data_IF_644234900848
#
_entry.id   IF_644234900848
#
_cell.length_a   1.000
_cell.length_b   1.000
_cell.length_c   1.000
_cell.angle_alpha   90.00
_cell.angle_beta   90.00
_cell.angle_gamma   90.00
#
_symmetry.space_group_name_H-M   'P 1'
#
loop_
_entity.id
_entity.type
_entity.pdbx_description
1 polymer ?
#
# COMPACT_ATOMS: atom_id res chain seq x y z
N UNK A 1 0.04 -8.16 9.95
CA UNK A 1 -0.45 -7.35 8.68
C UNK A 1 -0.51 -5.85 9.32
N UNK A 2 0.70 -4.85 9.33
CA UNK A 2 0.58 -3.64 10.27
C UNK A 2 1.52 -2.94 9.47
N UNK A 3 2.70 -3.16 8.83
CA UNK A 3 3.68 -2.91 8.12
C UNK A 3 2.92 -2.07 7.04
N UNK A 4 1.87 -2.40 6.00
CA UNK A 4 1.51 -1.85 4.94
C UNK A 4 1.26 0.09 5.53
N UNK A 5 0.03 0.03 7.01
CA UNK A 5 -0.32 1.04 7.06
C UNK A 5 1.21 1.76 7.82
N UNK A 6 2.05 1.00 8.07
CA UNK A 6 3.36 1.75 9.01
C UNK A 6 4.09 2.52 7.84
N UNK A 7 4.10 1.94 6.61
CA UNK A 7 4.62 2.76 5.65
C UNK A 7 4.12 3.41 4.51
N UNK A 8 2.99 3.52 4.48
CA UNK A 8 2.36 4.51 3.88
C UNK A 8 1.61 5.67 4.91
N UNK A 9 1.62 5.28 6.24
CA UNK A 9 1.65 6.72 7.51
C UNK A 9 3.11 7.47 7.39
N UNK A 10 3.84 6.52 7.13
CA UNK A 10 5.68 6.92 7.15
C UNK A 10 5.82 7.84 6.04
N UNK A 11 5.36 7.89 4.87
CA UNK A 11 5.06 8.61 3.72
C UNK A 11 3.99 9.89 3.93
N UNK A 12 3.17 9.45 4.39
CA UNK A 12 2.25 10.68 4.63
C UNK A 12 3.07 11.82 5.75
N UNK A 13 3.54 11.43 6.87
CA UNK A 13 4.02 11.93 7.90
C UNK A 13 4.43 12.89 7.04
N UNK A 14 6.08 12.09 5.97
CA UNK A 14 7.58 13.09 5.76
C UNK A 14 6.85 13.88 4.71
N UNK A 15 6.06 12.94 3.78
CA UNK A 15 5.64 14.60 2.20
C UNK A 15 4.35 15.31 2.54
N UNK A 16 3.87 14.41 3.85
CA UNK A 16 2.23 15.72 3.55
C UNK A 16 2.08 16.54 5.12
N UNK A 17 3.36 15.84 5.67
CA UNK A 17 3.35 16.71 7.16
C UNK A 17 2.51 16.33 7.58
N UNK A 18 1.19 15.48 7.57
CA UNK A 18 0.45 14.86 8.59
C UNK A 18 0.28 13.91 9.59
N UNK A 19 -0.18 14.50 10.73
CA UNK A 19 0.37 13.88 11.69
C UNK A 19 -0.44 12.44 12.51
N UNK A 20 0.53 11.18 12.99
CA UNK A 20 0.38 9.88 12.63
C UNK A 20 -1.25 10.25 12.90
N UNK A 21 -1.62 10.88 14.32
CA UNK A 21 -2.79 10.96 15.35
C UNK A 21 -3.71 10.76 14.50
N UNK A 22 -3.95 11.75 13.26
CA UNK A 22 -4.63 12.08 12.22
C UNK A 22 -4.82 10.77 11.40
N UNK A 23 -3.97 10.10 10.91
CA UNK A 23 -3.97 8.65 10.28
C UNK A 23 -4.85 7.53 10.55
N UNK A 24 -6.30 7.97 10.94
CA UNK A 24 -7.34 6.65 11.28
C UNK A 24 -7.54 5.95 9.83
N UNK A 25 -7.56 4.43 9.56
CA UNK A 25 -8.12 4.07 8.33
C UNK A 25 -9.33 4.15 8.38
N UNK A 26 -10.62 5.32 9.23
CA UNK A 26 -11.68 5.74 8.75
C UNK A 26 -11.52 7.27 8.24
N UNK A 27 -10.41 7.92 8.16
CA UNK A 27 -9.68 9.02 8.36
C UNK A 27 -10.07 9.38 5.94
N UNK A 28 -11.19 9.80 5.89
CA UNK A 28 -10.74 10.21 4.45
C UNK A 28 -9.51 11.09 3.97
N UNK A 29 -9.02 10.96 2.61
CA UNK A 29 -7.94 11.10 2.39
C UNK A 29 -8.21 13.00 1.79
N UNK A 30 -9.20 13.73 1.77
CA UNK A 30 -9.87 14.56 1.39
C UNK A 30 -9.53 15.34 2.92
N UNK A 31 -9.76 14.79 4.17
CA UNK A 31 -9.95 15.56 5.32
C UNK A 31 -8.33 15.69 5.63
N UNK A 32 -7.33 14.96 5.48
CA UNK A 32 -6.43 14.79 5.35
C UNK A 32 -5.38 15.72 4.67
N UNK A 33 -5.91 16.79 3.76
CA UNK A 33 -5.41 17.78 2.73
C UNK A 33 -4.61 16.79 1.72
N UNK A 34 -4.98 15.61 1.24
CA UNK A 34 -4.91 14.84 0.08
C UNK A 34 -5.70 15.40 -0.78
N UNK A 35 -5.47 16.54 -1.53
CA UNK A 35 -6.93 16.91 -2.92
C UNK A 35 -6.34 15.86 -4.07
N UNK A 36 -6.56 15.93 -5.45
CA UNK A 36 -6.19 15.51 -6.85
C UNK A 36 -4.98 15.66 -7.21
N UNK A 37 -4.10 16.19 -6.73
CA UNK A 37 -2.40 16.53 -6.55
C UNK A 37 -1.82 15.72 -5.61
N UNK A 38 -2.35 15.93 -4.70
CA UNK A 38 -1.66 15.18 -3.42
C UNK A 38 -2.26 13.34 -3.45
N UNK A 39 -3.08 13.12 -3.86
CA UNK A 39 -3.49 11.60 -4.31
C UNK A 39 -2.32 11.30 -5.77
N UNK A 40 -2.06 12.35 -6.91
CA UNK A 40 -1.46 11.14 -7.73
C UNK A 40 -0.01 11.24 -7.02
N UNK A 41 0.70 11.94 -6.63
CA UNK A 41 2.03 12.10 -5.70
C UNK A 41 2.10 10.96 -4.83
N UNK A 42 0.85 10.45 -3.84
CA UNK A 42 0.93 9.63 -3.44
C UNK A 42 0.70 8.06 -4.01
N UNK A 43 -0.19 8.26 -5.19
CA UNK A 43 -0.34 6.98 -5.42
C UNK A 43 1.44 6.73 -6.17
N UNK A 44 1.99 7.54 -6.87
CA UNK A 44 3.21 7.51 -7.31
C UNK A 44 4.35 7.07 -6.62
N UNK A 45 4.15 7.37 -5.22
CA UNK A 45 5.22 7.46 -4.11
C UNK A 45 4.69 5.68 -3.58
N UNK A 46 3.66 5.50 -3.77
CA UNK A 46 3.00 3.89 -3.37
C UNK A 46 3.29 2.79 -4.65
N UNK A 47 3.31 3.55 -5.67
CA UNK A 47 4.15 2.62 -6.93
C UNK A 47 5.39 2.00 -6.97
N UNK A 48 6.35 2.95 -6.73
CA UNK A 48 7.60 2.56 -6.40
C UNK A 48 8.01 2.34 -5.30
N UNK A 49 7.47 2.21 -4.24
CA UNK A 49 7.78 1.86 -2.69
C UNK A 49 7.24 0.68 -2.68
N UNK A 50 5.73 0.21 -3.22
CA UNK A 50 5.77 -1.43 -3.23
C UNK A 50 5.59 -2.27 -4.16
N UNK A 51 6.04 -1.53 -5.58
CA UNK A 51 6.24 -2.45 -6.99
C UNK A 51 5.06 -2.82 -7.73
N UNK A 52 3.98 -2.00 -7.21
CA UNK A 52 2.28 -2.02 -7.89
C UNK A 52 2.09 -0.92 -8.75
N UNK A 53 1.42 -1.58 -9.26
CA UNK A 53 0.64 0.09 -10.31
C UNK A 53 -0.70 -0.23 -9.55
N UNK A 54 -1.42 1.63 -9.06
CA UNK A 54 -2.14 2.38 -9.10
C UNK A 54 -2.52 3.19 -9.96
N UNK A 55 -3.82 3.10 -10.27
CA UNK A 55 -4.47 4.06 -11.07
C UNK A 55 -5.17 4.70 -10.42
N UNK A 56 -5.23 6.02 -11.02
CA UNK A 56 -6.48 7.26 -10.16
C UNK A 56 -7.96 7.06 -10.33
N UNK A 57 -8.28 6.20 -11.83
CA UNK A 57 -9.18 6.16 -12.27
C UNK A 57 -9.90 4.46 -11.88
N UNK A 58 -8.91 3.81 -11.56
CA UNK A 58 -8.98 2.37 -11.39
C UNK A 58 -9.51 2.14 -9.79
N UNK A 59 -9.01 3.59 -8.65
CA UNK A 59 -8.80 3.08 -7.31
C UNK A 59 -9.74 4.22 -6.72
N UNK A 60 -11.31 3.70 -6.32
CA UNK A 60 -11.85 4.84 -5.79
C UNK A 60 -11.41 4.87 -4.28
N UNK A 61 -10.14 5.45 -3.51
CA UNK A 61 -9.71 4.73 -2.50
C UNK A 61 -10.08 5.96 -1.70
N UNK A 62 -11.27 6.15 -1.10
CA UNK A 62 -11.99 7.29 -0.41
C UNK A 62 -11.28 7.66 1.29
N UNK A 63 -10.92 6.59 1.83
CA UNK A 63 -10.17 6.71 3.21
C UNK A 63 -8.66 5.88 3.27
N UNK A 64 -8.34 5.86 4.55
CA UNK A 64 -6.37 5.60 4.66
C UNK A 64 -7.00 3.89 4.18
N UNK A 65 -7.77 3.70 5.07
CA UNK A 65 -8.54 2.34 5.03
C UNK A 65 -8.08 1.36 4.19
N UNK A 66 -8.98 1.82 2.80
CA UNK A 66 -8.81 1.64 1.77
C UNK A 66 -8.12 1.36 0.99
N UNK A 67 -7.28 2.77 1.11
CA UNK A 67 -5.70 2.32 0.73
C UNK A 67 -4.75 1.42 1.17
N UNK A 68 -4.97 1.37 2.14
CA UNK A 68 -3.82 -0.07 3.01
C UNK A 68 -4.67 -1.60 2.64
N UNK A 69 -6.30 -1.40 2.61
CA UNK A 69 -6.64 -3.08 2.00
C UNK A 69 -6.55 -2.81 0.78
N UNK A 70 -6.42 -1.91 -0.05
CA UNK A 70 -6.38 -2.24 -1.27
C UNK A 70 -4.86 -2.73 -1.71
N UNK A 71 -3.83 -2.22 -1.28
CA UNK A 71 -2.39 -2.38 -1.25
C UNK A 71 -1.81 -3.66 -0.65
N UNK A 72 -2.44 -4.16 0.35
CA UNK A 72 -2.57 -5.55 1.42
C UNK A 72 -3.10 -6.29 0.13
N UNK A 73 -4.17 -6.64 -0.39
CA UNK A 73 -4.73 -7.39 -1.31
C UNK A 73 -3.54 -7.24 -2.48
N UNK A 74 -3.02 -6.32 -3.09
CA UNK A 74 -1.89 -6.76 -4.26
C UNK A 74 -0.81 -7.21 -3.59
N UNK A 75 -0.17 -6.74 -2.61
CA UNK A 75 1.45 -7.52 -2.00
C UNK A 75 0.84 -9.45 -1.27
N UNK A 76 -0.68 -9.21 -1.40
CA UNK A 76 -1.07 -10.89 -1.04
C UNK A 76 -1.24 -11.68 -2.42
N UNK A 77 0.05 -11.81 -3.12
CA UNK A 77 -0.88 -12.41 -4.06
C UNK A 77 -1.31 -14.14 -3.93
N UNK A 78 -2.42 -14.48 -4.31
CA UNK A 78 -2.83 -16.09 -3.85
C UNK A 78 -2.05 -16.90 -4.74
N UNK A 79 -0.53 -16.53 -5.17
CA UNK A 79 0.49 -17.17 -5.65
C UNK A 79 1.99 -17.03 -5.34
N UNK A 80 2.31 -17.27 -4.63
CA UNK A 80 3.67 -17.32 -4.34
C UNK A 80 4.51 -18.25 -3.43
N UNK A 81 4.31 -19.74 -3.23
CA UNK A 81 3.91 -20.82 -2.54
C UNK A 81 3.84 -22.12 -3.53
N UNK A 82 4.09 -21.97 -4.85
CA UNK A 82 3.91 -23.07 -5.08
C UNK A 82 5.06 -22.97 -6.57
N UNK A 83 6.72 -23.05 -6.17
CA UNK A 83 7.29 -24.16 -7.63
C UNK A 83 8.29 -24.30 -6.61
N UNK A 84 8.38 -25.65 -5.93
CA UNK A 84 9.22 -26.54 -6.23
C UNK A 84 10.85 -26.73 -6.45
N UNK A 85 11.69 -26.85 -5.20
CA UNK A 85 12.78 -27.15 -5.42
C UNK A 85 13.00 -28.71 -4.84
N UNK A 86 12.97 -29.56 -5.59
CA UNK A 86 13.20 -30.82 -5.36
C UNK A 86 14.84 -31.45 -4.65
N UNK A 87 14.65 -31.04 -3.42
CA UNK A 87 16.17 -31.24 -2.54
C UNK A 87 15.84 -32.61 -2.37
N UNK A 88 16.43 -33.97 -2.63
CA UNK A 88 16.84 -34.93 -2.60
C UNK A 88 16.35 -36.51 -2.84
N UNK A 89 16.43 -36.66 -3.94
CA UNK A 89 16.34 -37.66 -5.19
C UNK A 89 17.49 -37.90 -5.78
N UNK A 90 18.94 -37.48 -4.86
CA UNK A 90 19.83 -38.19 -5.74
C UNK A 90 20.73 -39.44 -4.47
N UNK A 91 20.45 -40.46 -4.61
CA UNK A 91 21.24 -41.80 -4.46
C UNK A 91 22.48 -41.76 -3.47
N UNK A 92 22.77 -42.33 -2.40
CA UNK A 92 23.27 -43.87 -2.34
C UNK A 92 22.67 -44.29 -0.93
#
# INVERSE_FOLDING_TARGET
>A
MTTTLVRLSAILVKDYMIPPESLKLDAPLEALGIDSLGMAELLFHLEDEFKISLTQESVTLQTVGDVVSYIDTLLTPPNSGADHVNDVLTNT
#
